data_IF_294970124470
#
_entry.id   IF_294970124470
#
_cell.length_a   1.000
_cell.length_b   1.000
_cell.length_c   1.000
_cell.angle_alpha   90.00
_cell.angle_beta   90.00
_cell.angle_gamma   90.00
#
_symmetry.space_group_name_H-M   'P 1'
#
loop_
_entity.id
_entity.type
_entity.pdbx_description
1 polymer ?
#
# COMPACT_ATOMS: atom_id res chain seq x y z
N UNK A 1 15.26 -22.91 4.84
CA UNK A 1 15.80 -21.47 4.59
C UNK A 1 17.27 -21.48 4.89
N UNK A 2 17.78 -21.04 3.51
CA UNK A 2 19.21 -21.54 3.46
C UNK A 2 19.87 -20.62 4.28
N UNK A 3 20.88 -20.52 4.97
CA UNK A 3 21.76 -19.34 5.69
C UNK A 3 22.84 -19.54 4.98
N UNK A 4 23.37 -18.92 4.01
CA UNK A 4 24.43 -19.01 3.54
C UNK A 4 25.64 -17.88 4.29
N UNK A 5 26.67 -18.60 5.19
CA UNK A 5 27.67 -18.15 6.12
C UNK A 5 28.92 -17.95 4.98
N UNK A 6 29.55 -16.13 5.03
CA UNK A 6 30.12 -16.00 4.41
C UNK A 6 31.25 -15.28 5.86
N UNK A 7 32.12 -16.33 5.97
CA UNK A 7 33.58 -15.93 7.08
C UNK A 7 34.56 -14.64 6.17
N UNK A 8 34.58 -13.57 7.29
CA UNK A 8 35.39 -12.53 6.21
C UNK A 8 36.42 -11.85 7.09
N UNK A 9 37.42 -11.51 6.81
CA UNK A 9 38.39 -10.81 8.15
C UNK A 9 38.57 -9.29 7.89
N UNK A 10 38.03 -8.27 8.44
CA UNK A 10 38.09 -7.20 8.51
C UNK A 10 39.41 -6.53 9.25
N UNK A 11 40.11 -5.67 8.98
CA UNK A 11 41.11 -4.70 9.85
C UNK A 11 40.78 -3.28 9.89
N UNK A 12 40.06 -2.98 11.17
CA UNK A 12 39.50 -2.12 11.37
C UNK A 12 40.75 -0.58 11.50
N UNK A 13 40.41 0.52 11.25
CA UNK A 13 41.08 1.51 10.98
C UNK A 13 41.79 2.10 12.78
N UNK A 14 41.22 1.30 13.41
CA UNK A 14 41.44 2.08 15.02
C UNK A 14 42.79 0.75 15.76
N UNK A 15 42.83 -0.39 15.06
CA UNK A 15 44.28 -1.73 15.71
C UNK A 15 44.42 -2.50 14.44
N UNK A 16 46.22 -2.68 14.49
CA UNK A 16 46.33 -3.57 13.32
C UNK A 16 46.18 -4.93 13.56
N UNK A 17 45.47 -5.33 14.66
CA UNK A 17 45.18 -7.01 14.86
C UNK A 17 43.77 -6.85 13.70
N UNK A 18 43.78 -8.55 12.99
CA UNK A 18 42.57 -9.35 11.93
C UNK A 18 41.86 -9.73 13.28
N UNK A 19 40.27 -9.10 13.37
CA UNK A 19 39.30 -9.58 13.45
C UNK A 19 38.16 -10.07 12.58
N UNK A 20 38.15 -11.09 12.75
CA UNK A 20 37.23 -12.33 11.92
C UNK A 20 35.78 -12.05 12.45
N UNK A 21 35.27 -12.06 11.38
CA UNK A 21 33.81 -11.19 10.91
C UNK A 21 32.93 -12.24 10.32
N UNK A 22 31.86 -13.19 10.93
CA UNK A 22 30.94 -14.14 10.42
C UNK A 22 29.64 -13.67 10.06
N UNK A 23 29.30 -13.29 8.76
CA UNK A 23 28.04 -12.56 8.47
C UNK A 23 27.29 -13.94 8.13
N UNK A 24 26.19 -14.28 8.17
CA UNK A 24 24.98 -15.16 8.52
C UNK A 24 23.83 -14.23 7.39
N UNK A 25 23.74 -14.81 6.04
CA UNK A 25 22.45 -14.34 5.29
C UNK A 25 21.28 -15.05 5.42
N UNK A 26 20.29 -14.49 5.86
CA UNK A 26 19.32 -15.34 6.39
C UNK A 26 18.09 -14.66 4.86
N UNK A 27 17.68 -15.39 4.05
CA UNK A 27 16.79 -15.43 2.61
C UNK A 27 15.38 -15.31 3.74
N UNK A 28 15.32 -14.23 3.76
CA UNK A 28 13.04 -14.69 4.11
C UNK A 28 12.72 -14.35 3.31
N UNK A 29 11.48 -15.29 2.45
CA UNK A 29 10.89 -15.69 1.55
C UNK A 29 9.79 -14.31 1.99
N UNK A 30 9.25 -13.20 2.16
CA UNK A 30 7.77 -12.86 2.36
C UNK A 30 6.55 -13.34 1.43
N UNK A 31 5.85 -13.88 2.42
CA UNK A 31 4.50 -14.24 1.58
C UNK A 31 3.11 -13.44 1.18
N UNK A 32 4.01 -12.94 0.62
CA UNK A 32 2.64 -11.11 -0.11
C UNK A 32 1.49 -11.39 -0.03
N UNK A 33 1.17 -13.00 -0.60
CA UNK A 33 -0.34 -13.26 -0.56
C UNK A 33 -1.72 -12.69 -0.40
N UNK A 34 -1.13 -13.17 1.07
CA UNK A 34 -2.26 -13.04 1.84
C UNK A 34 -2.81 -11.14 2.11
N UNK A 35 -1.59 -10.22 2.14
CA UNK A 35 -1.47 -9.31 1.89
C UNK A 35 -2.42 -8.41 0.69
N UNK A 36 -1.84 -9.05 -0.37
CA UNK A 36 -2.22 -8.41 -1.36
C UNK A 36 -3.57 -8.76 -1.90
N UNK A 37 -3.88 -10.33 -1.37
CA UNK A 37 -5.54 -10.15 -1.68
C UNK A 37 -6.29 -9.03 -0.56
N UNK A 38 -5.92 -8.99 0.84
CA UNK A 38 -6.07 -7.68 1.46
C UNK A 38 -6.06 -6.55 0.78
N UNK A 39 -5.47 -6.36 0.11
CA UNK A 39 -5.25 -4.95 -1.15
C UNK A 39 -6.25 -5.05 -2.46
N UNK A 40 -6.40 -6.55 -2.38
CA UNK A 40 -7.79 -6.27 -4.01
C UNK A 40 -8.94 -5.94 -3.34
N UNK A 41 -9.28 -6.52 -2.01
CA UNK A 41 -10.82 -6.28 -1.62
C UNK A 41 -11.37 -4.90 -1.65
N UNK A 42 -10.61 -3.62 -1.37
CA UNK A 42 -10.71 -2.22 -1.25
C UNK A 42 -10.58 -1.63 -3.23
N UNK A 43 -10.30 -2.35 -4.03
CA UNK A 43 -10.37 -2.25 -5.18
C UNK A 43 -11.67 -2.47 -5.71
N UNK A 44 -12.14 -3.66 -5.10
CA UNK A 44 -13.56 -4.66 -6.01
C UNK A 44 -14.15 -3.35 -5.04
N UNK A 45 -14.63 -3.16 -4.22
CA UNK A 45 -15.64 -2.24 -3.26
C UNK A 45 -15.35 -1.10 -4.28
N UNK A 46 -14.12 -0.23 -4.59
CA UNK A 46 -14.31 1.06 -5.21
C UNK A 46 -14.80 1.06 -6.62
N UNK A 47 -14.50 -0.45 -7.21
CA UNK A 47 -15.20 -0.61 -8.41
C UNK A 47 -16.56 -0.52 -8.91
N UNK A 48 -17.29 -1.61 -7.99
CA UNK A 48 -18.36 -1.55 -7.83
C UNK A 48 -19.11 -0.14 -7.24
N UNK A 49 -18.77 0.21 -5.83
CA UNK A 49 -19.35 1.90 -6.22
C UNK A 49 -19.81 2.52 -7.03
N UNK A 50 -18.20 2.36 -8.36
CA UNK A 50 -18.29 3.28 -9.21
C UNK A 50 -19.54 2.93 -10.52
N UNK A 51 -19.51 1.95 -10.38
CA UNK A 51 -20.86 1.41 -11.02
C UNK A 51 -22.06 1.77 -10.12
N UNK A 52 -22.52 1.98 -8.93
CA UNK A 52 -23.49 2.19 -7.86
C UNK A 52 -23.74 3.45 -8.66
N UNK A 53 -22.65 4.04 -8.50
CA UNK A 53 -22.73 5.85 -8.48
C UNK A 53 -23.15 6.18 -10.18
N UNK A 54 -22.88 5.41 -11.10
CA UNK A 54 -23.39 6.00 -12.55
C UNK A 54 -25.32 5.79 -12.39
N UNK A 55 -25.78 4.42 -12.04
CA UNK A 55 -26.75 4.02 -11.86
C UNK A 55 -28.20 4.88 -10.82
N UNK A 56 -27.38 5.92 -10.08
CA UNK A 56 -28.16 6.56 -9.28
C UNK A 56 -27.98 7.96 -9.83
N UNK A 57 -29.28 8.93 -9.96
CA UNK A 57 -29.47 9.92 -10.34
C UNK A 57 -29.00 11.13 -9.71
N UNK A 58 -28.20 12.12 -9.88
CA UNK A 58 -27.11 12.96 -9.22
C UNK A 58 -28.05 14.35 -8.07
N UNK A 59 -29.69 13.99 -8.40
CA UNK A 59 -30.56 15.10 -7.37
C UNK A 59 -30.25 14.64 -6.23
N UNK A 60 -29.73 13.02 -5.90
CA UNK A 60 -29.84 12.79 -4.42
C UNK A 60 -28.33 12.96 -3.75
N UNK A 61 -28.35 14.05 -2.98
CA UNK A 61 -27.19 14.51 -1.88
C UNK A 61 -27.07 12.81 -1.12
N UNK A 62 -27.49 11.46 -1.26
CA UNK A 62 -26.94 10.77 -0.84
C UNK A 62 -25.71 9.89 -1.47
N UNK A 63 -25.67 10.20 -2.95
CA UNK A 63 -24.79 9.97 -3.79
C UNK A 63 -23.50 10.36 -2.86
N UNK A 64 -23.02 11.46 -2.53
CA UNK A 64 -21.62 12.48 -2.31
C UNK A 64 -21.91 11.33 -1.05
N UNK A 65 -22.20 11.35 0.00
CA UNK A 65 -22.02 10.93 1.67
C UNK A 65 -21.57 9.35 1.56
N UNK A 66 -22.22 8.56 0.57
CA UNK A 66 -21.77 6.88 0.35
C UNK A 66 -20.67 7.24 -0.19
N UNK A 67 -20.27 7.69 -0.75
CA UNK A 67 -18.87 7.57 -1.68
C UNK A 67 -17.23 8.59 -1.06
N UNK A 68 -18.34 9.14 0.59
CA UNK A 68 -17.44 9.61 1.63
C UNK A 68 -17.05 8.16 2.28
N UNK A 69 -17.99 7.71 3.07
CA UNK A 69 -18.20 6.51 3.31
C UNK A 69 -16.89 5.91 3.46
N UNK A 70 -17.04 5.11 1.88
CA UNK A 70 -16.47 4.44 1.12
C UNK A 70 -14.83 4.18 1.31
N UNK A 71 -14.80 6.05 1.31
CA UNK A 71 -13.19 6.48 1.56
C UNK A 71 -12.96 5.95 2.38
N UNK A 72 -13.50 6.72 3.66
CA UNK A 72 -12.94 7.02 4.73
C UNK A 72 -12.71 5.40 5.34
N UNK A 73 -13.76 4.52 4.75
CA UNK A 73 -13.32 2.70 5.60
C UNK A 73 -12.16 2.13 4.79
N UNK A 74 -12.05 2.38 3.41
CA UNK A 74 -10.70 2.08 3.00
C UNK A 74 -9.57 3.27 3.05
N UNK A 75 -9.74 4.44 3.79
CA UNK A 75 -8.57 4.47 4.61
C UNK A 75 -8.27 4.20 5.55
N UNK A 76 -9.14 4.08 6.40
CA UNK A 76 -8.82 3.57 7.65
C UNK A 76 -8.39 1.51 8.02
N UNK A 77 -8.47 0.94 6.75
CA UNK A 77 -8.06 0.53 6.19
C UNK A 77 -6.66 0.04 5.91
N UNK A 78 -6.37 1.49 5.04
CA UNK A 78 -4.75 1.67 4.41
C UNK A 78 -3.46 2.25 5.94
N UNK A 79 -4.51 2.54 6.81
CA UNK A 79 -3.63 3.08 8.31
C UNK A 79 -3.11 1.85 8.64
N UNK A 80 -4.13 0.90 8.81
CA UNK A 80 -3.66 -0.38 9.31
C UNK A 80 -2.61 -0.68 8.98
N UNK A 81 -2.85 -1.12 7.53
CA UNK A 81 -1.70 -1.71 6.66
C UNK A 81 -0.82 -0.79 6.62
N UNK A 82 -0.26 0.38 7.04
CA UNK A 82 0.83 1.07 7.02
C UNK A 82 1.04 1.54 8.29
N UNK A 83 0.90 0.74 9.04
CA UNK A 83 1.29 0.20 11.28
C UNK A 83 2.18 -1.10 10.98
N UNK A 84 1.41 -1.83 9.78
CA UNK A 84 2.07 -2.85 10.28
C UNK A 84 2.97 -3.30 9.14
N UNK A 85 3.46 -2.34 7.98
CA UNK A 85 4.57 -2.82 6.70
C UNK A 85 5.36 -1.71 7.74
N UNK A 86 6.98 -2.25 7.38
CA UNK A 86 7.61 -1.39 7.78
C UNK A 86 7.79 0.18 6.94
N UNK A 87 8.43 1.18 6.92
CA UNK A 87 8.01 2.48 5.73
C UNK A 87 9.13 2.43 4.93
N UNK A 88 8.49 1.54 3.97
CA UNK A 88 9.30 1.32 2.88
C UNK A 88 8.75 2.23 1.67
N UNK A 89 9.70 3.11 1.08
CA UNK A 89 9.27 3.67 0.56
C UNK A 89 8.17 3.08 -1.05
N UNK A 90 8.08 2.26 -1.49
CA UNK A 90 6.88 1.59 -2.22
C UNK A 90 5.25 1.72 -1.76
N UNK A 91 4.76 1.53 -0.67
CA UNK A 91 3.71 1.40 0.12
C UNK A 91 2.97 3.13 -0.20
N UNK A 92 3.72 4.15 -0.09
CA UNK A 92 3.20 5.69 0.01
C UNK A 92 2.99 5.78 -1.00
N UNK A 93 3.41 5.63 -2.68
CA UNK A 93 3.29 5.99 -4.10
C UNK A 93 2.08 5.80 -4.22
N UNK A 94 1.44 4.32 -4.29
CA UNK A 94 0.32 4.07 -4.53
C UNK A 94 -0.46 4.27 -3.84
N UNK A 95 -0.63 4.40 -2.49
CA UNK A 95 -2.29 5.22 -1.62
C UNK A 95 -2.04 6.99 -2.37
N UNK A 96 -1.16 7.50 -2.53
CA UNK A 96 -0.91 8.70 -3.23
C UNK A 96 -1.71 8.96 -4.78
N UNK A 97 -1.38 7.58 -5.62
CA UNK A 97 -1.85 7.63 -6.55
C UNK A 97 -3.33 7.21 -6.66
N UNK A 98 -3.97 6.55 -6.01
CA UNK A 98 -4.98 5.75 -5.81
C UNK A 98 -6.03 7.10 -5.32
N UNK A 99 -5.32 7.84 -3.98
CA UNK A 99 -5.99 9.18 -3.73
C UNK A 99 -6.27 10.22 -4.81
N UNK A 100 -5.67 10.38 -5.76
CA UNK A 100 -5.52 11.18 -6.53
C UNK A 100 -6.17 11.11 -7.63
N UNK A 101 -6.39 9.51 -7.88
CA UNK A 101 -6.87 8.54 -9.03
C UNK A 101 -8.50 8.76 -8.45
N UNK A 102 -9.32 8.49 -7.23
CA UNK A 102 -10.70 8.82 -6.74
C UNK A 102 -10.72 10.03 -7.20
N UNK A 103 -9.60 10.88 -6.45
CA UNK A 103 -10.69 12.74 -6.98
C UNK A 103 -10.36 12.79 -8.24
N UNK A 104 -10.07 12.74 -9.18
CA UNK A 104 -9.81 13.01 -10.51
C UNK A 104 -11.40 12.00 -11.55
N UNK A 105 -11.58 10.90 -10.69
CA UNK A 105 -12.51 10.51 -11.37
C UNK A 105 -14.01 11.11 -10.55
N UNK A 106 -13.81 11.84 -9.64
CA UNK A 106 -14.94 12.52 -8.98
C UNK A 106 -15.16 13.99 -10.18
N UNK A 107 -13.75 14.66 -9.64
CA UNK A 107 -13.82 15.94 -10.98
C UNK A 107 -14.61 15.36 -12.29
N UNK A 108 -13.62 14.19 -12.74
CA UNK A 108 -14.12 14.23 -14.45
C UNK A 108 -15.39 13.51 -14.16
N UNK A 109 -16.38 13.04 -13.33
CA UNK A 109 -17.93 12.87 -13.66
C UNK A 109 -18.18 13.95 -13.42
N UNK A 110 -17.91 15.14 -12.55
CA UNK A 110 -18.96 16.21 -12.09
C UNK A 110 -18.61 17.29 -13.40
N UNK A 111 -17.37 17.31 -14.31
CA UNK A 111 -17.82 17.83 -15.87
C UNK A 111 -18.52 17.21 -16.62
N UNK A 112 -19.33 15.86 -16.68
CA UNK A 112 -19.77 15.66 -17.16
C UNK A 112 -21.15 15.22 -16.99
N UNK A 113 -21.31 16.21 -15.89
CA UNK A 113 -22.99 16.41 -14.94
C UNK A 113 -23.61 17.98 -16.11
N UNK A 114 -23.04 18.75 -16.58
CA UNK A 114 -23.26 19.62 -16.93
C UNK A 114 -23.75 19.63 -18.48
#
# INVERSE_FOLDING_TARGET
TVTTVSRSEKFYECCPEPYPDLKFYLHIRRRTLYYGFNLIMPCILTTMMTLLGFTLPPDAGEKITLQITVLLSICFFLSIVSEMSPPTSEAVPLLGLLLTWFILLVIQRHRSGI
#
